data_IF_109283557001
#
_entry.id   IF_109283557001
#
_cell.length_a   1.000
_cell.length_b   1.000
_cell.length_c   1.000
_cell.angle_alpha   90.00
_cell.angle_beta   90.00
_cell.angle_gamma   90.00
#
_symmetry.space_group_name_H-M   'P 1'
#
loop_
_entity.id
_entity.type
_entity.pdbx_description
1 polymer ?
#
# COMPACT_ATOMS: atom_id res chain seq x y z
N UNK A 1 -15.86 11.98 14.01
CA UNK A 1 -16.67 10.35 14.67
C UNK A 1 -16.03 9.76 15.66
N UNK A 2 -16.18 8.81 15.90
CA UNK A 2 -15.68 7.97 16.94
C UNK A 2 -14.96 8.44 18.27
N UNK A 3 -14.68 9.26 18.68
CA UNK A 3 -13.81 9.82 20.15
C UNK A 3 -14.97 10.37 21.35
N UNK A 4 -16.17 10.18 20.75
CA UNK A 4 -17.17 10.90 21.38
C UNK A 4 -17.90 9.01 21.87
N UNK A 5 -17.31 7.93 21.79
CA UNK A 5 -17.36 6.24 21.77
C UNK A 5 -16.60 5.28 22.30
N UNK A 6 -15.52 6.47 23.30
CA UNK A 6 -14.12 5.88 23.88
C UNK A 6 -14.15 6.37 24.73
N UNK A 7 -13.50 5.81 26.04
CA UNK A 7 -13.06 6.33 27.20
C UNK A 7 -11.81 5.48 27.30
N UNK A 8 -11.24 5.73 26.57
CA UNK A 8 -9.63 4.89 25.93
C UNK A 8 -8.71 6.43 26.74
N UNK A 9 -7.82 6.06 27.62
CA UNK A 9 -6.82 7.07 27.80
C UNK A 9 -5.85 7.44 26.56
N UNK A 10 -5.47 6.48 25.59
CA UNK A 10 -4.71 6.54 24.10
C UNK A 10 -6.18 6.30 22.97
N UNK A 11 -5.82 7.40 22.14
CA UNK A 11 -6.77 7.24 21.04
C UNK A 11 -5.69 7.03 19.37
N UNK A 12 -5.79 5.93 18.61
CA UNK A 12 -5.25 5.54 17.75
C UNK A 12 -6.05 6.18 16.57
N UNK A 13 -5.52 7.24 15.88
CA UNK A 13 -5.94 7.89 14.71
C UNK A 13 -5.31 7.24 13.59
N UNK A 14 -5.48 6.61 12.31
CA UNK A 14 -5.32 5.90 11.01
C UNK A 14 -5.93 6.33 9.66
N UNK A 15 -6.14 6.43 8.90
CA UNK A 15 -6.09 6.83 7.57
C UNK A 15 -6.32 5.33 7.58
N UNK A 16 -7.66 5.53 6.04
CA UNK A 16 -8.04 3.67 5.43
C UNK A 16 -7.02 3.17 4.07
N UNK A 17 -6.15 3.56 3.70
CA UNK A 17 -5.51 3.84 2.58
C UNK A 17 -4.37 2.98 2.71
N UNK A 18 -3.53 3.02 4.15
CA UNK A 18 -2.36 2.67 4.64
C UNK A 18 -1.76 1.32 4.60
N UNK A 19 -1.59 0.73 2.81
CA UNK A 19 -1.58 -0.74 2.83
C UNK A 19 -0.33 -1.36 3.81
N UNK A 20 0.41 -0.66 4.14
CA UNK A 20 1.73 -1.20 5.11
C UNK A 20 1.97 -1.03 6.93
N UNK A 21 0.62 -0.19 7.56
CA UNK A 21 0.50 -0.19 8.52
C UNK A 21 0.66 -1.33 9.49
N UNK A 22 1.17 -1.75 9.94
CA UNK A 22 1.10 -2.66 10.92
C UNK A 22 1.45 -2.40 12.42
N UNK A 23 0.55 -3.67 13.05
CA UNK A 23 1.19 -3.68 14.65
C UNK A 23 2.24 -3.10 15.58
N UNK A 24 3.46 -3.89 14.86
CA UNK A 24 4.96 -3.25 15.25
C UNK A 24 4.46 -1.81 15.31
N UNK A 25 4.28 -0.84 14.42
CA UNK A 25 4.57 0.23 13.87
C UNK A 25 3.20 1.41 14.66
N UNK A 26 2.03 0.75 15.16
CA UNK A 26 1.19 0.87 16.44
C UNK A 26 1.62 0.74 17.93
N UNK A 27 2.22 -0.31 18.16
CA UNK A 27 3.00 -0.69 19.25
C UNK A 27 3.76 0.44 19.50
N UNK A 28 4.40 0.61 18.34
CA UNK A 28 5.93 2.17 18.60
C UNK A 28 4.97 3.33 18.76
N UNK A 29 4.30 3.46 18.03
CA UNK A 29 3.28 5.45 18.15
C UNK A 29 2.96 5.22 20.03
N UNK A 30 2.24 3.89 20.58
CA UNK A 30 1.99 3.78 21.70
C UNK A 30 3.10 4.04 22.96
N UNK A 31 4.04 3.12 22.62
CA UNK A 31 5.09 3.39 23.49
C UNK A 31 6.23 4.45 23.86
N UNK A 32 5.95 5.46 22.25
CA UNK A 32 6.65 6.50 22.34
C UNK A 32 5.52 7.50 23.18
N UNK A 33 4.11 7.40 22.97
CA UNK A 33 3.54 8.25 23.72
C UNK A 33 3.56 7.86 24.90
N UNK A 34 3.70 6.73 25.89
CA UNK A 34 3.77 6.58 27.06
C UNK A 34 4.94 7.00 27.64
N UNK A 35 6.21 6.72 26.95
CA UNK A 35 7.38 7.26 27.17
C UNK A 35 7.39 8.49 27.69
N UNK A 36 6.61 9.37 27.24
CA UNK A 36 6.97 11.28 27.08
C UNK A 36 5.65 12.04 27.56
N UNK A 37 6.18 13.28 27.84
CA UNK A 37 4.82 14.22 28.08
C UNK A 37 4.88 14.90 26.93
N UNK A 38 4.31 14.06 26.31
CA UNK A 38 3.75 14.51 24.79
C UNK A 38 2.01 14.80 25.01
N UNK A 39 1.58 15.53 24.04
CA UNK A 39 -0.04 15.30 23.63
C UNK A 39 -0.39 14.34 22.54
N UNK A 40 0.39 14.11 21.72
CA UNK A 40 0.52 12.88 20.83
C UNK A 40 1.80 12.23 19.90
N UNK A 41 1.83 11.71 19.34
CA UNK A 41 2.91 10.97 18.64
C UNK A 41 2.36 10.58 17.22
N UNK A 42 3.01 11.43 16.46
CA UNK A 42 2.82 10.85 14.92
C UNK A 42 3.75 10.59 13.64
N UNK A 43 3.26 9.78 13.04
CA UNK A 43 4.67 9.37 11.36
C UNK A 43 4.79 10.37 10.97
N UNK A 44 6.07 10.67 9.87
CA UNK A 44 6.29 11.79 8.81
C UNK A 44 6.79 10.59 7.78
N UNK A 45 6.41 11.30 6.98
CA UNK A 45 6.84 10.83 5.54
C UNK A 45 8.29 10.67 4.99
N UNK A 46 8.83 10.22 4.03
CA UNK A 46 10.28 10.10 3.21
C UNK A 46 10.54 11.51 3.29
N UNK A 47 9.60 13.15 2.99
CA UNK A 47 9.62 14.38 2.81
C UNK A 47 9.84 15.07 4.31
N UNK A 48 9.39 14.48 5.43
CA UNK A 48 9.21 14.98 6.62
C UNK A 48 8.15 15.51 7.04
N UNK A 49 7.44 14.73 6.24
CA UNK A 49 5.74 15.37 6.57
C UNK A 49 4.85 15.18 7.68
N UNK A 50 4.40 15.98 8.25
CA UNK A 50 3.77 15.31 9.46
C UNK A 50 2.11 14.62 8.80
N UNK A 51 2.36 13.22 9.92
CA UNK A 51 1.40 12.44 8.88
C UNK A 51 -0.01 12.47 10.37
N UNK A 52 -0.86 13.14 10.57
CA UNK A 52 -1.61 13.50 11.79
C UNK A 52 -2.68 11.99 11.61
N UNK A 53 -2.94 11.86 10.12
CA UNK A 53 -4.11 10.73 10.40
C UNK A 53 -2.59 9.33 10.35
N UNK A 54 -1.78 8.97 10.66
CA UNK A 54 -1.35 7.92 11.41
C UNK A 54 -0.47 8.20 12.85
N UNK A 55 -1.30 8.49 14.09
CA UNK A 55 -0.83 9.10 15.31
C UNK A 55 -2.03 8.11 16.37
N UNK A 56 -1.06 8.42 17.72
CA UNK A 56 -1.40 8.18 18.67
C UNK A 56 -1.67 9.54 19.53
N UNK A 57 -2.87 9.70 20.03
CA UNK A 57 -2.79 10.70 20.70
C UNK A 57 -3.72 10.56 22.60
N UNK A 58 -3.11 11.66 23.09
CA UNK A 58 -3.65 11.33 24.70
C UNK A 58 -5.15 12.14 24.21
N UNK A 59 -6.32 11.35 24.87
CA UNK A 59 -7.61 11.60 24.46
C UNK A 59 -7.73 12.49 25.09
N UNK A 60 -7.33 12.78 26.64
CA UNK A 60 -7.77 14.09 27.48
C UNK A 60 -7.08 15.70 26.11
N UNK A 61 -6.09 15.56 25.73
CA UNK A 61 -5.71 16.66 25.12
C UNK A 61 -6.52 16.65 24.07
N UNK A 62 -6.46 15.55 23.17
CA UNK A 62 -7.52 15.45 21.82
C UNK A 62 -8.72 16.30 22.15
N UNK A 63 -9.26 16.07 22.99
CA UNK A 63 -10.51 16.54 23.76
C UNK A 63 -10.83 17.93 23.92
N UNK A 64 -9.65 18.08 24.25
CA UNK A 64 -9.65 19.30 25.18
C UNK A 64 -9.27 20.56 23.90
N UNK A 65 -8.40 20.29 22.71
CA UNK A 65 -8.03 21.43 21.96
C UNK A 65 -9.19 21.03 20.86
N UNK A 66 -10.00 19.84 20.70
CA UNK A 66 -10.97 20.50 19.87
C UNK A 66 -12.25 20.94 20.59
N UNK A 67 -12.38 21.31 21.77
CA UNK A 67 -13.82 21.77 22.66
C UNK A 67 -12.64 23.39 22.59
N UNK A 68 -11.47 23.55 22.24
CA UNK A 68 -10.71 25.28 22.38
C UNK A 68 -11.17 25.43 21.07
N UNK A 69 -11.16 25.03 19.63
CA UNK A 69 -11.38 25.11 18.46
C UNK A 69 -12.59 25.46 18.50
N UNK A 70 -13.85 24.52 18.87
CA UNK A 70 -15.25 24.76 18.85
C UNK A 70 -15.72 26.09 19.59
N UNK A 71 -15.00 26.47 20.21
CA UNK A 71 -15.09 28.03 20.34
C UNK A 71 -14.56 29.01 19.87
N UNK A 72 -13.11 28.97 19.59
CA UNK A 72 -13.00 30.26 18.91
C UNK A 72 -13.75 30.36 17.07
N UNK A 73 -13.97 28.89 16.39
CA UNK A 73 -14.86 28.92 15.14
C UNK A 73 -15.83 29.45 15.54
N UNK A 74 -16.60 29.42 16.58
CA UNK A 74 -18.22 29.99 17.01
C UNK A 74 -17.91 31.45 17.55
N UNK A 75 -16.70 31.81 17.68
CA UNK A 75 -16.62 33.28 18.09
C UNK A 75 -16.27 34.13 16.99
N UNK A 76 -15.79 33.51 16.02
CA UNK A 76 -15.30 34.17 14.51
C UNK A 76 -16.50 34.34 13.61
N UNK A 77 -17.21 33.32 13.73
CA UNK A 77 -18.42 33.32 13.03
C UNK A 77 -20.15 33.93 13.54
N UNK A 78 -19.68 34.49 14.70
CA UNK A 78 -20.52 35.41 15.28
C UNK A 78 -21.49 34.84 15.47
N UNK A 79 -22.03 33.33 15.79
CA UNK A 79 -23.13 32.68 15.81
C UNK A 79 -24.09 32.68 17.33
N UNK A 80 -24.77 32.10 17.26
CA UNK A 80 -25.88 32.53 18.68
C UNK A 80 -25.90 31.11 18.74
N UNK A 81 -25.44 30.08 19.91
CA UNK A 81 -25.88 28.52 20.27
C UNK A 81 -27.70 27.97 19.47
N UNK A 82 -27.42 26.41 19.33
CA UNK A 82 -27.73 25.28 19.14
C UNK A 82 -26.85 24.23 18.78
N UNK A 83 -26.49 24.44 17.96
CA UNK A 83 -25.84 23.09 16.70
C UNK A 83 -24.28 22.53 17.63
N UNK A 84 -24.77 21.31 17.60
CA UNK A 84 -23.38 20.57 17.84
C UNK A 84 -21.96 21.52 17.14
N UNK A 85 -20.21 21.60 17.96
CA UNK A 85 -19.57 22.29 17.26
C UNK A 85 -19.35 21.52 16.37
N UNK A 86 -19.75 22.33 14.96
CA UNK A 86 -19.31 21.80 13.26
C UNK A 86 -17.52 22.37 13.25
N UNK A 87 -16.37 21.63 13.41
CA UNK A 87 -15.52 21.44 12.78
C UNK A 87 -15.30 21.25 11.32
N UNK A 88 -16.19 20.77 10.63
CA UNK A 88 -16.10 20.40 9.18
C UNK A 88 -15.71 21.38 8.47
N UNK A 89 -14.99 20.84 7.89
CA UNK A 89 -14.11 22.01 7.00
C UNK A 89 -12.87 22.81 7.37
N UNK A 90 -13.34 23.09 8.75
CA UNK A 90 -11.18 23.38 9.61
C UNK A 90 -10.28 22.70 9.23
N UNK A 91 -9.24 23.28 8.72
CA UNK A 91 -8.25 22.40 8.67
C UNK A 91 -7.58 21.74 10.01
N UNK A 92 -7.10 20.42 9.51
CA UNK A 92 -6.27 19.98 10.47
C UNK A 92 -5.21 20.34 11.34
N UNK A 93 -4.21 21.08 10.41
CA UNK A 93 -3.12 21.84 11.01
C UNK A 93 -3.66 22.80 12.14
N UNK A 94 -4.95 23.66 13.03
CA UNK A 94 -5.25 24.32 13.66
C UNK A 94 -5.27 23.04 14.45
N UNK A 95 -5.73 21.71 15.10
CA UNK A 95 -5.58 20.92 16.16
C UNK A 95 -4.06 20.79 15.78
N UNK A 96 -3.41 20.07 15.36
CA UNK A 96 -1.84 19.98 15.81
C UNK A 96 -1.21 20.63 15.86
N UNK A 97 -1.15 21.92 15.54
CA UNK A 97 -0.70 23.11 15.47
C UNK A 97 -0.67 23.54 17.45
N UNK A 98 -2.10 23.10 18.23
CA UNK A 98 -1.80 23.31 19.67
C UNK A 98 -1.35 22.22 19.84
N UNK A 99 -1.24 21.28 19.61
CA UNK A 99 -0.60 19.89 20.65
C UNK A 99 1.02 19.93 20.10
N UNK A 100 1.76 19.03 21.91
CA UNK A 100 2.72 18.97 21.97
C UNK A 100 2.32 17.84 20.66
N UNK A 101 3.61 17.27 19.70
CA UNK A 101 3.54 16.54 19.31
C UNK A 101 4.87 15.86 19.07
N UNK A 102 5.56 14.26 19.16
CA UNK A 102 6.49 13.66 19.20
C UNK A 102 7.06 12.96 17.40
N UNK A 103 7.82 13.06 16.38
CA UNK A 103 7.58 12.85 15.21
C UNK A 103 8.47 11.91 15.41
N UNK A 104 7.81 10.69 14.81
CA UNK A 104 8.74 9.33 14.49
C UNK A 104 8.90 9.08 12.46
N UNK A 105 9.73 8.99 12.05
CA UNK A 105 10.15 9.02 10.79
C UNK A 105 9.75 7.30 10.46
N UNK A 106 8.58 7.23 9.31
CA UNK A 106 8.39 5.77 8.93
C UNK A 106 8.09 6.23 7.18
N UNK A 107 8.57 5.86 6.55
CA UNK A 107 8.40 6.43 5.23
C UNK A 107 7.85 5.20 4.48
N UNK A 108 7.57 3.91 5.30
CA UNK A 108 6.48 2.52 4.44
C UNK A 108 5.18 2.62 5.37
N UNK A 109 5.21 2.56 7.06
CA UNK A 109 3.99 2.91 7.47
C UNK A 109 2.97 4.21 7.43
N UNK A 110 3.66 5.15 7.06
CA UNK A 110 2.94 6.31 6.46
C UNK A 110 2.85 6.06 4.97
N UNK A 111 3.35 5.40 4.34
CA UNK A 111 2.37 5.96 2.58
C UNK A 111 1.27 5.14 2.35
N UNK A 112 0.69 6.46 1.97
CA UNK A 112 -1.33 6.16 1.45
C UNK A 112 -1.13 6.18 0.23
N UNK A 113 -2.39 5.62 -0.24
CA UNK A 113 -2.83 5.46 -1.37
C UNK A 113 -3.76 6.79 -1.83
N UNK A 114 -3.53 7.97 -2.61
CA UNK A 114 -4.09 9.07 -2.53
C UNK A 114 -4.14 9.07 -4.24
N UNK A 115 -3.60 8.32 -5.08
CA UNK A 115 -3.36 8.47 -6.71
C UNK A 115 -3.25 6.61 -7.19
N UNK A 116 -3.79 6.72 -8.65
CA UNK A 116 -3.51 5.19 -8.80
C UNK A 116 -2.12 4.63 -8.93
N UNK A 117 -1.23 6.07 -9.03
CA UNK A 117 0.83 5.18 -9.29
C UNK A 117 0.79 4.91 -7.99
N UNK A 118 -0.20 5.01 -7.01
CA UNK A 118 0.41 5.23 -5.08
C UNK A 118 -0.43 3.75 -5.50
N UNK A 119 -1.12 3.20 -5.87
CA UNK A 119 -2.06 2.12 -5.78
C UNK A 119 -1.29 1.22 -6.52
N UNK A 120 -0.39 1.43 -7.55
CA UNK A 120 0.58 0.91 -8.80
C UNK A 120 1.42 0.18 -7.74
N UNK A 121 2.29 1.72 -7.33
CA UNK A 121 3.78 1.18 -6.42
C UNK A 121 3.29 -0.10 -5.09
N UNK A 122 2.15 0.48 -4.81
CA UNK A 122 1.88 -0.57 -3.24
C UNK A 122 1.71 -1.76 -3.58
N UNK A 123 0.62 -2.17 -4.92
CA UNK A 123 0.79 -3.07 -5.46
C UNK A 123 2.01 -4.25 -5.71
N UNK A 124 3.02 -3.21 -6.74
CA UNK A 124 4.32 -3.69 -7.00
C UNK A 124 5.23 -4.67 -5.45
N UNK A 125 5.21 -3.10 -4.37
CA UNK A 125 5.78 -3.60 -3.56
C UNK A 125 5.03 -5.10 -2.46
N UNK A 126 3.35 -5.04 -2.42
CA UNK A 126 3.10 -6.41 -1.89
C UNK A 126 3.10 -7.58 -2.59
N UNK A 127 3.15 -7.32 -4.25
CA UNK A 127 3.55 -8.69 -5.05
C UNK A 127 5.20 -8.83 -4.85
N UNK A 128 5.73 -7.87 -4.75
CA UNK A 128 7.63 -8.11 -4.45
C UNK A 128 7.65 -9.19 -3.42
N UNK A 129 6.91 -9.01 -2.31
CA UNK A 129 7.07 -10.37 -1.22
C UNK A 129 6.77 -11.71 -1.37
N UNK A 130 6.61 -12.07 -2.89
CA UNK A 130 6.78 -13.24 -3.59
C UNK A 130 5.87 -14.63 -3.48
N UNK A 131 4.78 -14.47 -2.49
CA UNK A 131 4.45 -15.54 -1.67
C UNK A 131 3.27 -15.87 -2.36
N UNK A 132 2.39 -14.37 -2.53
CA UNK A 132 1.28 -14.59 -3.26
C UNK A 132 1.23 -15.37 -4.88
N UNK A 133 1.93 -15.11 -5.82
CA UNK A 133 1.98 -15.84 -7.19
C UNK A 133 2.61 -17.38 -6.82
N UNK A 134 3.75 -17.50 -5.97
CA UNK A 134 3.46 -18.74 -6.17
C UNK A 134 3.03 -19.85 -5.30
N UNK A 135 1.74 -19.32 -4.45
CA UNK A 135 0.87 -19.31 -3.79
C UNK A 135 -0.18 -19.35 -4.54
N UNK A 136 -0.38 -19.14 -5.47
CA UNK A 136 -1.35 -19.15 -7.14
C UNK A 136 -0.85 -19.90 -8.39
N UNK A 137 0.01 -20.30 -8.03
CA UNK A 137 0.94 -21.35 -9.40
C UNK A 137 0.70 -22.66 -8.66
N UNK A 138 1.16 -22.76 -7.37
CA UNK A 138 0.92 -24.00 -6.59
C UNK A 138 -0.74 -24.88 -6.91
N UNK A 139 -1.72 -23.65 -6.79
CA UNK A 139 -3.09 -23.70 -6.28
C UNK A 139 -3.40 -23.84 -7.88
N UNK A 140 -3.21 -23.63 -8.74
CA UNK A 140 -3.01 -23.61 -10.24
C UNK A 140 -2.90 -24.86 -10.45
N UNK A 141 -1.53 -25.33 -10.28
CA UNK A 141 -0.96 -26.55 -10.60
C UNK A 141 -1.83 -27.72 -10.04
N UNK A 142 -2.35 -27.53 -8.66
CA UNK A 142 -2.81 -28.63 -8.06
C UNK A 142 -4.20 -28.82 -8.58
N UNK A 143 -5.09 -27.65 -8.59
CA UNK A 143 -6.92 -28.19 -9.56
C UNK A 143 -6.60 -28.37 -11.17
N UNK A 144 -5.44 -28.11 -11.85
CA UNK A 144 -5.31 -28.61 -13.19
C UNK A 144 -4.63 -29.70 -13.35
N UNK A 145 -4.25 -30.93 -11.97
CA UNK A 145 -3.35 -31.78 -11.88
C UNK A 145 -1.78 -31.74 -12.68
N UNK A 146 -1.74 -30.96 -12.68
CA UNK A 146 0.20 -30.56 -13.44
C UNK A 146 0.88 -30.23 -12.62
N UNK A 147 1.72 -31.66 -12.52
CA UNK A 147 3.25 -32.16 -12.19
C UNK A 147 4.15 -31.21 -13.33
N UNK A 148 4.89 -30.18 -13.04
CA UNK A 148 5.47 -29.27 -13.61
C UNK A 148 6.21 -28.23 -12.78
N UNK A 149 7.22 -28.70 -12.85
CA UNK A 149 8.58 -27.68 -12.41
C UNK A 149 9.66 -26.55 -13.56
N UNK A 150 8.69 -25.67 -13.35
CA UNK A 150 8.97 -24.73 -14.67
C UNK A 150 9.48 -23.72 -14.07
N UNK A 151 10.83 -22.86 -14.38
CA UNK A 151 11.23 -21.78 -14.46
C UNK A 151 10.34 -20.50 -14.38
N UNK A 152 9.75 -19.68 -13.48
CA UNK A 152 8.27 -19.01 -13.59
C UNK A 152 9.04 -17.63 -14.22
N UNK A 153 10.75 -17.69 -13.89
CA UNK A 153 10.78 -16.38 -14.27
C UNK A 153 11.56 -16.32 -15.02
N UNK A 154 12.02 -17.20 -16.50
CA UNK A 154 12.09 -17.64 -17.87
C UNK A 154 10.56 -17.32 -18.40
N UNK A 155 9.55 -17.56 -17.94
CA UNK A 155 8.34 -17.65 -18.72
C UNK A 155 7.72 -15.85 -18.40
N UNK A 156 8.11 -15.46 -17.56
CA UNK A 156 7.77 -14.10 -17.18
C UNK A 156 8.91 -13.01 -18.07
N UNK A 157 10.34 -12.75 -18.06
CA UNK A 157 11.18 -12.44 -18.54
C UNK A 157 10.88 -12.40 -20.49
N UNK A 158 10.23 -13.92 -20.65
CA UNK A 158 9.38 -14.08 -22.15
C UNK A 158 8.44 -13.09 -22.46
N UNK A 159 7.48 -13.08 -21.31
CA UNK A 159 6.29 -12.68 -21.61
C UNK A 159 6.68 -10.99 -21.71
N UNK A 160 7.62 -10.51 -20.67
CA UNK A 160 7.99 -8.89 -21.11
C UNK A 160 9.00 -8.82 -22.01
N UNK A 161 9.70 -9.17 -22.90
CA UNK A 161 10.38 -9.27 -23.56
C UNK A 161 9.32 -9.11 -25.29
N UNK A 162 8.34 -10.17 -25.05
CA UNK A 162 6.87 -10.16 -26.11
C UNK A 162 5.90 -8.78 -25.90
N UNK A 163 6.07 -8.48 -24.62
CA UNK A 163 5.23 -7.42 -24.48
C UNK A 163 5.67 -5.87 -24.63
N UNK A 164 7.33 -5.62 -24.89
CA UNK A 164 7.97 -4.63 -25.25
C UNK A 164 8.48 -4.42 -26.68
N UNK A 165 8.56 -6.04 -27.19
CA UNK A 165 9.42 -5.74 -28.41
C UNK A 165 7.99 -5.89 -29.49
N UNK A 166 7.12 -6.56 -29.50
CA UNK A 166 5.90 -6.99 -30.04
C UNK A 166 4.88 -5.73 -29.50
N UNK A 167 4.01 -5.92 -28.56
CA UNK A 167 2.72 -5.41 -28.37
C UNK A 167 2.46 -6.05 -27.35
N UNK A 168 2.14 -5.34 -26.21
CA UNK A 168 0.84 -5.41 -24.90
C UNK A 168 0.11 -6.65 -24.83
N UNK A 169 -0.39 -6.46 -25.83
CA UNK A 169 -1.17 -8.39 -25.72
C UNK A 169 -0.30 -9.30 -26.52
N UNK A 170 0.81 -9.28 -26.43
CA UNK A 170 1.81 -10.44 -26.95
C UNK A 170 2.57 -11.35 -25.88
N UNK A 171 2.43 -10.58 -24.63
CA UNK A 171 2.90 -11.11 -23.74
C UNK A 171 2.06 -12.80 -23.60
N UNK A 172 1.18 -12.41 -23.01
CA UNK A 172 0.03 -13.68 -22.92
C UNK A 172 -0.18 -14.72 -24.14
N UNK A 173 -0.30 -14.49 -25.16
CA UNK A 173 -0.59 -15.18 -26.26
C UNK A 173 1.17 -15.85 -26.70
N UNK A 174 2.39 -15.17 -26.15
CA UNK A 174 3.85 -16.16 -26.43
C UNK A 174 3.56 -16.94 -25.31
N UNK A 175 3.34 -17.08 -24.29
CA UNK A 175 3.47 -17.82 -23.11
C UNK A 175 2.56 -18.94 -23.49
N UNK A 176 1.04 -18.70 -23.81
CA UNK A 176 0.29 -19.90 -24.48
C UNK A 176 0.64 -20.43 -25.21
N UNK A 177 1.32 -20.11 -25.80
CA UNK A 177 2.00 -20.95 -27.48
C UNK A 177 3.36 -21.57 -27.11
N UNK A 178 4.33 -21.17 -25.99
CA UNK A 178 5.22 -21.82 -25.49
C UNK A 178 4.72 -22.74 -24.27
N UNK A 179 3.52 -22.98 -23.73
CA UNK A 179 2.60 -23.71 -22.90
C UNK A 179 2.36 -25.66 -23.92
N UNK A 180 1.60 -24.53 -25.04
CA UNK A 180 1.27 -25.74 -26.38
C UNK A 180 2.02 -26.06 -26.53
N UNK A 181 3.44 -25.70 -27.30
CA UNK A 181 4.49 -26.16 -28.08
C UNK A 181 4.92 -27.01 -27.02
N UNK A 182 5.25 -26.86 -26.11
CA UNK A 182 5.76 -27.69 -24.47
C UNK A 182 4.83 -28.97 -24.88
N UNK A 183 3.68 -28.84 -24.47
CA UNK A 183 2.51 -29.89 -24.53
C UNK A 183 2.95 -30.88 -25.61
N UNK A 184 2.95 -30.29 -26.79
CA UNK A 184 3.09 -31.06 -27.77
C UNK A 184 4.43 -31.92 -27.78
N UNK A 185 5.63 -31.23 -27.41
CA UNK A 185 6.77 -32.03 -27.12
C UNK A 185 6.83 -33.10 -25.97
N UNK A 186 5.61 -33.80 -25.66
CA UNK A 186 5.98 -34.96 -24.48
C UNK A 186 5.91 -33.82 -23.02
N UNK A 187 5.60 -32.82 -23.39
CA UNK A 187 5.77 -31.92 -22.11
C UNK A 187 7.12 -31.54 -21.31
N UNK A 188 7.05 -30.96 -20.05
CA UNK A 188 8.28 -30.85 -19.11
C UNK A 188 9.13 -29.69 -18.95
N UNK A 189 10.21 -29.72 -17.78
CA UNK A 189 10.71 -28.29 -18.10
C UNK A 189 11.53 -28.16 -19.15
N UNK A 190 12.51 -29.26 -19.78
CA UNK A 190 13.26 -28.93 -20.63
C UNK A 190 12.59 -28.18 -22.04
N UNK A 191 11.15 -28.67 -22.63
CA UNK A 191 10.46 -28.46 -23.38
C UNK A 191 10.02 -27.10 -23.55
N UNK A 192 9.75 -26.83 -22.31
CA UNK A 192 9.11 -25.24 -22.13
C UNK A 192 10.59 -24.35 -22.16
N UNK A 193 11.63 -25.10 -21.94
CA UNK A 193 12.56 -24.02 -21.59
C UNK A 193 13.41 -23.70 -23.56
N UNK A 194 13.08 -24.65 -23.85
CA UNK A 194 13.50 -24.64 -25.24
C UNK A 194 12.78 -23.98 -25.92
N UNK A 195 11.20 -24.24 -26.12
CA UNK A 195 9.97 -23.22 -26.63
C UNK A 195 10.21 -21.96 -26.15
N UNK A 196 10.60 -21.71 -24.90
CA UNK A 196 10.33 -20.01 -24.51
C UNK A 196 11.75 -19.17 -25.09
N UNK A 197 13.17 -20.56 -25.32
CA UNK A 197 14.51 -19.94 -26.06
C UNK A 197 13.77 -19.55 -27.61
N UNK A 198 13.16 -20.36 -28.21
CA UNK A 198 12.93 -19.87 -29.57
C UNK A 198 11.60 -18.62 -29.09
N UNK A 199 10.87 -18.65 -28.87
CA UNK A 199 10.01 -17.32 -28.81
C UNK A 199 10.51 -16.15 -28.26
N UNK A 200 11.72 -16.18 -27.46
CA UNK A 200 12.30 -15.39 -27.17
C UNK A 200 13.54 -14.78 -27.74
N UNK A 201 14.12 -15.02 -28.49
CA UNK A 201 15.04 -15.24 -29.90
C UNK A 201 13.68 -14.64 -31.11
N UNK A 202 12.91 -15.00 -30.99
CA UNK A 202 11.79 -14.15 -32.23
C UNK A 202 11.13 -12.52 -31.71
N UNK A 203 10.98 -12.38 -30.28
CA UNK A 203 10.45 -10.99 -30.04
C UNK A 203 11.71 -9.87 -30.20
N UNK A 204 12.97 -10.81 -30.01
CA UNK A 204 13.73 -9.52 -30.40
C UNK A 204 13.99 -9.11 -31.48
N UNK A 205 14.40 -10.40 -32.60
CA UNK A 205 14.19 -10.33 -33.64
C UNK A 205 13.00 -8.69 -34.97
N UNK A 206 11.87 -9.33 -33.43
CA UNK A 206 10.65 -8.78 -34.30
C UNK A 206 11.15 -6.71 -33.82
N UNK A 207 11.43 -6.46 -32.48
CA UNK A 207 11.91 -5.44 -32.27
C UNK A 207 12.82 -4.88 -33.06
N UNK A 208 13.65 -5.02 -33.54
CA UNK A 208 15.08 -5.20 -34.29
C UNK A 208 14.70 -4.60 -35.66
N UNK A 209 13.14 -5.36 -35.87
CA UNK A 209 12.58 -4.98 -37.95
C UNK A 209 11.76 -4.06 -37.67
N UNK A 210 11.27 -3.23 -36.34
CA UNK A 210 10.55 -2.17 -36.39
C UNK A 210 10.50 -1.36 -35.81
#
# INVERSE_FOLDING_TARGET
AGLRHTAAEHVLVVSADLPFLAGPTVGRLLSALAAADADGVLLTDADGRDQPLVAAYRASALRRELAALARDDRADRGTRAADAADLTGLPLRRLTGALRLIRLPDAVASFDCDTWDDIATARARIREHGHVLDEWISAAKDELGIDLDVDTKVLLDLARDAAHGVARPAAPLTTFLVGYAAGRAQGGPEAVAEAARKAAALAVRWAEET
#
